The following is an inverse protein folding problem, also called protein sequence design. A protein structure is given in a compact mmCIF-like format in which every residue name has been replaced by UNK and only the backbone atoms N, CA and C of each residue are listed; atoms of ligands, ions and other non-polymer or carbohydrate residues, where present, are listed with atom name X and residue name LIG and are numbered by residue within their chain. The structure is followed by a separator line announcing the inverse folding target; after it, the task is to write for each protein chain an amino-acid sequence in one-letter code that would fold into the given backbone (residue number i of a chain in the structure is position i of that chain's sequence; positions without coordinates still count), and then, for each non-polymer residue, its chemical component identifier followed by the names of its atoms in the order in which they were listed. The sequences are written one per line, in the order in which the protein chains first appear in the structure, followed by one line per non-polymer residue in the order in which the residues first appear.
data_IF_357679868646
#
_entry.id   IF_357679868646
#
_cell.length_a   1.000
_cell.length_b   1.000
_cell.length_c   1.000
_cell.angle_alpha   90.00
_cell.angle_beta   90.00
_cell.angle_gamma   90.00
#
_symmetry.space_group_name_H-M   'P 1'
#
loop_
_entity.id
_entity.type
_entity.pdbx_description
1 polymer ?
#
# COMPACT_ATOMS: atom_id res chain seq x y z
N UNK A 1 24.84 3.49 18.92
CA UNK A 1 24.36 3.52 18.51
C UNK A 1 24.88 3.70 17.83
N UNK A 2 24.52 3.12 18.09
CA UNK A 2 24.31 3.54 17.28
C UNK A 2 23.81 3.57 16.70
N UNK A 3 23.45 3.53 17.16
CA UNK A 3 22.94 3.95 16.25
C UNK A 3 23.22 4.52 15.66
N UNK A 4 23.16 4.51 15.30
CA UNK A 4 23.33 4.97 15.01
C UNK A 4 23.21 5.03 13.97
N UNK A 5 23.12 4.71 13.49
CA UNK A 5 23.08 5.61 12.81
C UNK A 5 22.70 6.58 12.37
N UNK A 6 23.11 6.69 12.68
CA UNK A 6 22.76 7.99 12.46
C UNK A 6 21.79 8.68 13.43
N UNK A 7 22.24 8.46 13.59
CA UNK A 7 21.36 8.80 13.88
C UNK A 7 20.93 9.68 13.59
N UNK A 8 21.48 10.80 13.31
CA UNK A 8 20.24 11.41 12.94
C UNK A 8 19.24 9.92 12.60
N UNK A 9 19.93 9.57 11.30
CA UNK A 9 18.72 8.38 11.19
C UNK A 9 18.94 7.16 11.29
N UNK A 10 20.25 6.92 12.23
CA UNK A 10 20.17 5.81 12.62
C UNK A 10 19.22 6.06 13.74
N UNK A 11 19.24 6.62 14.53
CA UNK A 11 18.54 6.42 15.89
C UNK A 11 16.71 6.62 15.53
N UNK A 12 16.65 7.38 13.89
CA UNK A 12 15.61 7.78 13.21
C UNK A 12 14.97 6.34 13.11
N UNK A 13 15.54 5.24 12.98
CA UNK A 13 14.92 3.76 12.25
C UNK A 13 14.25 3.57 13.21
N UNK A 14 15.30 3.69 14.56
CA UNK A 14 14.47 2.75 16.11
C UNK A 14 13.01 3.24 16.13
N UNK A 15 12.86 4.91 16.37
CA UNK A 15 11.84 5.35 16.44
C UNK A 15 10.91 5.50 15.44
N UNK A 16 11.29 5.17 13.76
CA UNK A 16 10.48 5.20 13.10
C UNK A 16 9.66 3.59 13.02
N UNK A 17 10.30 2.58 13.45
CA UNK A 17 9.70 1.23 13.57
C UNK A 17 8.49 1.56 14.56
N UNK A 18 8.61 2.13 15.78
CA UNK A 18 7.82 2.29 16.69
C UNK A 18 6.66 2.89 16.76
N UNK A 19 6.76 3.91 15.83
CA UNK A 19 5.65 4.73 15.13
C UNK A 19 4.57 4.10 14.32
N UNK A 20 5.69 3.74 13.68
CA UNK A 20 4.94 2.27 12.46
C UNK A 20 4.10 1.72 13.31
N UNK A 21 4.02 1.21 14.23
CA UNK A 21 3.49 -0.17 15.22
C UNK A 21 2.25 0.67 15.32
N UNK A 22 2.70 1.42 16.15
CA UNK A 22 1.09 2.70 16.90
C UNK A 22 0.34 2.93 15.18
N UNK A 23 1.18 3.43 14.53
CA UNK A 23 0.08 3.29 13.29
C UNK A 23 -0.46 2.45 12.72
N UNK A 24 -0.07 1.84 12.64
CA UNK A 24 -0.86 -0.06 12.18
C UNK A 24 -2.05 -0.08 12.99
N UNK A 25 -2.15 0.23 14.08
CA UNK A 25 -3.49 -0.45 15.26
C UNK A 25 -3.90 1.28 14.97
N UNK A 26 -4.01 2.15 14.99
CA UNK A 26 -4.62 3.46 14.63
C UNK A 26 -5.68 3.27 13.30
N UNK A 27 -4.73 2.46 12.21
CA UNK A 27 -5.43 3.19 10.94
C UNK A 27 -6.79 2.38 11.02
N UNK A 28 -7.97 2.94 10.95
CA UNK A 28 -8.87 2.45 10.51
C UNK A 28 -9.46 2.41 8.86
N UNK A 29 -9.54 1.44 8.38
CA UNK A 29 -10.10 1.38 6.92
C UNK A 29 -11.57 1.13 7.20
N UNK A 30 -12.25 2.23 6.51
CA UNK A 30 -14.21 2.40 5.90
C UNK A 30 -14.21 1.15 5.27
N UNK A 31 -14.84 0.43 5.31
CA UNK A 31 -16.05 -0.34 5.19
C UNK A 31 -16.12 0.03 3.17
N UNK A 32 -16.20 -0.53 2.32
CA UNK A 32 -16.69 0.21 0.95
C UNK A 32 -15.87 0.90 0.92
N UNK A 33 -14.93 1.41 1.09
CA UNK A 33 -13.77 2.46 0.44
C UNK A 33 -12.46 2.28 -0.63
N UNK A 34 -12.27 2.86 -1.48
CA UNK A 34 -11.45 2.43 -2.23
C UNK A 34 -10.44 1.83 -1.52
N UNK A 35 -9.71 2.33 -0.21
CA UNK A 35 -8.77 1.24 0.66
C UNK A 35 -9.23 0.10 0.51
N UNK A 36 -10.36 -0.06 1.53
CA UNK A 36 -11.00 -1.55 1.50
C UNK A 36 -11.18 -2.48 0.39
N UNK A 37 -11.64 -1.65 -0.54
CA UNK A 37 -11.69 -2.52 -1.87
C UNK A 37 -10.27 -3.04 -2.95
N UNK A 38 -8.96 -2.18 -2.57
CA UNK A 38 -7.71 -2.60 -2.87
C UNK A 38 -7.35 -4.00 -1.99
N UNK A 39 -7.31 -3.13 -0.75
CA UNK A 39 -7.00 -4.66 0.18
C UNK A 39 -7.44 -5.76 0.24
N UNK A 40 -8.75 -5.84 -0.36
CA UNK A 40 -9.47 -7.22 -0.42
C UNK A 40 -8.72 -7.42 -1.88
N UNK A 41 -8.65 -6.97 -2.78
CA UNK A 41 -8.25 -7.39 -3.93
C UNK A 41 -7.07 -8.22 -3.85
N UNK A 42 -5.81 -7.43 -3.24
CA UNK A 42 -4.69 -8.20 -2.95
C UNK A 42 -4.35 -9.18 -2.25
N UNK A 43 -5.42 -9.35 -1.10
CA UNK A 43 -5.50 -10.51 -0.68
C UNK A 43 -5.77 -11.66 -1.69
N UNK A 44 -6.88 -11.53 -2.08
CA UNK A 44 -7.78 -12.14 -3.11
C UNK A 44 -6.66 -12.80 -4.70
N UNK A 45 -5.84 -12.10 -4.81
CA UNK A 45 -4.99 -12.21 -6.09
C UNK A 45 -3.94 -12.66 -5.84
N UNK A 46 -3.17 -12.24 -4.26
CA UNK A 46 -1.96 -13.14 -3.82
C UNK A 46 -0.70 -13.23 -4.91
N UNK A 47 -0.77 -11.60 -5.43
CA UNK A 47 0.54 -11.56 -6.23
C UNK A 47 0.21 -10.01 -6.22
N UNK A 48 1.81 -9.25 -6.67
CA UNK A 48 1.95 -7.56 -6.70
C UNK A 48 0.56 -7.09 -7.68
N UNK A 49 0.18 -6.22 -7.69
CA UNK A 49 -0.81 -5.64 -8.84
C UNK A 49 -0.29 -4.00 -8.84
N UNK A 50 -0.48 -4.00 -10.52
CA UNK A 50 0.21 -2.43 -10.48
C UNK A 50 -1.29 -1.47 -10.38
N UNK A 51 -1.50 0.34 -10.38
CA UNK A 51 -2.82 0.94 -10.28
C UNK A 51 -3.33 0.44 -11.52
N UNK A 52 -2.30 0.42 -12.16
CA UNK A 52 -3.52 0.50 -13.70
C UNK A 52 -4.35 -1.38 -13.45
N UNK A 53 -3.46 -2.23 -13.52
CA UNK A 53 -4.25 -3.38 -13.06
C UNK A 53 -5.25 -3.36 -11.86
N UNK A 54 -4.94 -3.07 -10.66
CA UNK A 54 -5.68 -3.02 -9.67
C UNK A 54 -7.25 -2.00 -10.18
N UNK A 55 -7.47 -0.49 -10.96
CA UNK A 55 -8.40 -0.10 -11.57
C UNK A 55 -9.09 -0.69 -12.09
N UNK A 56 -8.42 -1.43 -12.95
CA UNK A 56 -8.99 -2.41 -14.30
C UNK A 56 -9.91 -3.58 -13.76
N UNK A 57 -9.30 -4.18 -12.77
CA UNK A 57 -10.18 -5.05 -12.03
C UNK A 57 -11.18 -4.93 -11.38
N UNK A 58 -10.96 -3.77 -10.35
CA UNK A 58 -11.89 -3.13 -9.96
C UNK A 58 -13.44 -2.62 -10.73
N UNK A 59 -12.83 -1.68 -12.08
CA UNK A 59 -13.55 -1.25 -12.86
C UNK A 59 -14.68 -2.65 -13.25
N UNK A 60 -13.88 -3.99 -13.93
CA UNK A 60 -14.39 -4.99 -14.48
C UNK A 60 -15.62 -5.61 -13.23
N UNK A 61 -15.63 -5.31 -12.11
CA UNK A 61 -16.40 -5.71 -11.06
C UNK A 61 -17.61 -4.30 -10.39
N UNK A 62 -17.51 -3.54 -11.48
CA UNK A 62 -18.40 -2.52 -10.92
C UNK A 62 -17.77 -1.37 -9.38
N UNK A 63 -16.84 -1.93 -8.89
CA UNK A 63 -16.47 -1.00 -7.98
C UNK A 63 -16.19 0.24 -7.64
N UNK A 64 -15.35 0.54 -9.27
CA UNK A 64 -14.45 1.83 -9.22
C UNK A 64 -15.39 2.06 -10.72
N UNK A 65 -15.53 3.63 -10.72
CA UNK A 65 -16.26 4.08 -12.11
C UNK A 65 -15.52 4.20 -13.70
N UNK A 66 -13.90 4.13 -13.28
CA UNK A 66 -13.57 4.11 -14.65
C UNK A 66 -12.26 3.20 -14.44
N UNK A 67 -11.68 2.21 -15.50
CA UNK A 67 -10.23 1.51 -15.54
C UNK A 67 -9.16 2.36 -15.14
N UNK A 68 -9.21 3.76 -15.51
CA UNK A 68 -7.92 4.11 -15.12
C UNK A 68 -6.98 4.26 -14.00
N UNK A 69 -6.16 4.38 -13.86
CA UNK A 69 -4.91 4.00 -12.29
C UNK A 69 -5.30 5.25 -11.95
N UNK A 70 -6.15 6.08 -11.81
CA UNK A 70 -6.54 7.34 -11.17
C UNK A 70 -7.17 6.63 -10.21
N UNK A 71 -8.00 5.80 -10.03
CA UNK A 71 -8.86 5.15 -9.21
C UNK A 71 -8.30 4.48 -8.29
N UNK A 72 -6.63 4.16 -8.42
CA UNK A 72 -6.21 3.53 -7.71
C UNK A 72 -4.96 4.26 -6.73
N UNK A 73 -4.46 4.91 -7.79
CA UNK A 73 -2.54 4.98 -7.43
C UNK A 73 -3.25 6.08 -6.44
N UNK A 74 -3.64 6.91 -5.99
CA UNK A 74 -3.49 7.88 -5.16
C UNK A 74 -3.98 7.09 -4.00
N UNK A 75 -4.86 6.36 -3.83
CA UNK A 75 -5.07 5.26 -2.09
C UNK A 75 -4.09 4.58 -2.39
N UNK A 76 -2.89 3.73 -3.50
CA UNK A 76 -1.88 3.02 -3.12
C UNK A 76 -1.19 3.72 -2.49
N UNK A 77 -0.42 4.82 -3.28
CA UNK A 77 0.63 5.81 -2.25
C UNK A 77 0.45 6.19 -1.09
N UNK A 78 -1.08 6.63 -0.61
CA UNK A 78 -1.36 7.06 0.44
C UNK A 78 -0.77 5.38 1.48
N UNK A 79 -1.60 3.97 0.75
CA UNK A 79 -1.13 3.06 1.66
C UNK A 79 0.43 2.46 2.18
N UNK A 80 0.89 2.83 0.89
CA UNK A 80 2.60 2.75 0.69
C UNK A 80 2.83 3.65 2.14
N UNK A 81 2.63 4.66 2.37
CA UNK A 81 2.92 5.91 3.49
C UNK A 81 2.81 5.19 4.47
N UNK A 82 1.66 4.82 4.91
CA UNK A 82 1.54 4.48 5.73
C UNK A 82 1.77 2.67 6.41
N UNK A 83 1.86 2.45 5.59
CA UNK A 83 2.71 1.04 5.63
C UNK A 83 1.71 -0.39 5.40
N UNK A 84 0.93 0.04 4.70
CA UNK A 84 -0.25 -1.05 4.17
C UNK A 84 0.18 -1.59 3.38
N UNK A 85 1.00 -1.20 1.99
CA UNK A 85 1.63 -1.93 0.85
C UNK A 85 2.59 -1.52 0.74
N UNK A 86 3.68 -2.29 0.07
CA UNK A 86 4.66 -1.67 -0.80
C UNK A 86 4.82 -2.17 -1.95
N UNK A 87 5.78 -1.14 -2.60
CA UNK A 87 6.35 -1.43 -3.81
C UNK A 87 7.49 -2.38 -3.90
N UNK A 88 7.38 -3.49 -4.95
CA UNK A 88 8.24 -4.43 -4.90
C UNK A 88 8.71 -4.73 -6.54
N UNK A 89 8.50 -4.19 -7.19
CA UNK A 89 8.80 -4.26 -8.74
C UNK A 89 8.02 -3.12 -9.39
N UNK A 90 8.44 -3.59 -10.78
CA UNK A 90 7.95 -2.17 -11.63
C UNK A 90 7.45 -3.47 -12.82
N UNK A 91 6.35 -2.82 -13.44
CA UNK A 91 5.89 -3.50 -14.86
C UNK A 91 6.78 -2.95 -15.82
N UNK A 92 6.39 -3.57 -17.12
CA UNK A 92 7.15 -3.14 -18.11
C UNK A 92 6.91 -1.35 -18.41
N UNK A 93 5.66 -0.98 -18.52
CA UNK A 93 5.91 0.32 -18.51
C UNK A 93 6.74 1.65 -16.88
N UNK A 94 7.47 0.64 -16.54
CA UNK A 94 7.91 1.42 -15.37
C UNK A 94 6.65 1.76 -14.26
N UNK A 95 5.57 1.49 -13.93
CA UNK A 95 5.01 1.43 -12.86
C UNK A 95 5.02 0.13 -11.86
N UNK A 96 4.76 0.70 -10.45
CA UNK A 96 4.93 0.19 -9.43
C UNK A 96 4.42 -1.09 -8.98
N UNK A 97 4.75 -2.38 -8.74
CA UNK A 97 3.74 -3.23 -8.72
C UNK A 97 3.60 -3.10 -7.03
N UNK A 98 2.50 -3.32 -6.52
CA UNK A 98 2.06 -3.05 -5.22
C UNK A 98 1.72 -4.34 -4.10
N UNK A 99 2.05 -5.00 -3.09
CA UNK A 99 1.54 -5.79 -2.20
C UNK A 99 1.28 -5.55 -1.07
N UNK A 100 0.20 -6.43 -0.44
CA UNK A 100 0.30 -5.90 1.24
C UNK A 100 1.74 -6.37 2.03
N UNK A 101 1.59 -5.42 2.90
CA UNK A 101 2.83 -5.72 3.79
C UNK A 101 2.39 -6.71 4.68
N UNK A 102 2.94 -7.21 5.87
CA UNK A 102 2.65 -8.53 6.40
C UNK A 102 1.59 -8.17 7.16
N UNK A 103 1.54 -7.06 7.76
CA UNK A 103 0.59 -6.79 9.20
C UNK A 103 -0.85 -6.69 8.09
N UNK A 104 -0.82 -6.92 6.93
CA UNK A 104 -2.62 -6.66 6.43
C UNK A 104 -2.78 -7.09 5.42
N UNK A 105 -1.88 -8.93 5.41
CA UNK A 105 -2.00 -9.77 4.73
C UNK A 105 -3.02 -10.67 5.28
#
# INVERSE_FOLDING_TARGET
MSEAYNEADYRSDRITKENRKKAYKKIQIKKGSKRHLIIGLLREVKRPLSADESSLILYNRGKVKTPHRQETAPRLSEMKDDGIVRAVDTDIYGHSLYELTEAWR
#
